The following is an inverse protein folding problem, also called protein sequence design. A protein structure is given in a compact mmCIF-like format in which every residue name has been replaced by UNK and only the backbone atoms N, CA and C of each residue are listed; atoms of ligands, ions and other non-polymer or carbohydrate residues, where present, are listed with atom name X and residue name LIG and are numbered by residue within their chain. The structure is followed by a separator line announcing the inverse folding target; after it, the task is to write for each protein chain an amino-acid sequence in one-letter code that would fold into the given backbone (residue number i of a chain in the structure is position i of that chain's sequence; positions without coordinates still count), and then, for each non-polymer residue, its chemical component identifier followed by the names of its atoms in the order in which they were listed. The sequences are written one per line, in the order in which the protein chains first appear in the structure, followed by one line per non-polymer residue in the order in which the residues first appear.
data_IF_458766852171
#
_entry.id   IF_458766852171
#
_cell.length_a   1.000
_cell.length_b   1.000
_cell.length_c   1.000
_cell.angle_alpha   90.00
_cell.angle_beta   90.00
_cell.angle_gamma   90.00
#
_symmetry.space_group_name_H-M   'P 1'
#
loop_
_entity.id
_entity.type
_entity.pdbx_description
1 polymer ?
#
# COMPACT_ATOMS: atom_id res chain seq x y z
N UNK A 1 20.18 18.02 -27.68
CA UNK A 1 20.09 18.48 -26.51
C UNK A 1 19.59 17.06 -25.66
N UNK A 2 19.95 16.57 -25.42
CA UNK A 2 19.61 15.35 -24.46
C UNK A 2 19.48 15.81 -23.00
N UNK A 3 18.30 15.56 -23.06
CA UNK A 3 17.44 15.40 -21.66
C UNK A 3 17.52 14.40 -20.89
N UNK A 4 18.63 14.58 -20.03
CA UNK A 4 19.14 13.21 -18.91
C UNK A 4 17.73 13.68 -18.50
N UNK A 5 16.71 12.52 -18.03
CA UNK A 5 15.75 12.21 -17.58
C UNK A 5 16.71 11.82 -15.87
N UNK A 6 16.11 12.68 -15.13
CA UNK A 6 16.58 12.72 -13.66
C UNK A 6 15.63 11.64 -13.33
N UNK A 7 16.19 10.84 -12.70
CA UNK A 7 15.52 9.15 -12.13
C UNK A 7 15.10 9.60 -11.05
N UNK A 8 13.99 9.57 -10.42
CA UNK A 8 12.84 10.16 -10.04
C UNK A 8 13.61 9.45 -8.52
N UNK A 9 14.09 9.98 -7.35
CA UNK A 9 14.77 9.47 -6.09
C UNK A 9 14.04 8.99 -5.38
N UNK A 10 13.67 7.72 -5.37
CA UNK A 10 12.90 6.56 -4.94
C UNK A 10 13.32 6.54 -3.16
N UNK A 11 14.19 7.35 -2.83
CA UNK A 11 14.61 7.78 -1.33
C UNK A 11 13.63 8.47 -0.44
N UNK A 12 12.75 9.28 -1.02
CA UNK A 12 11.64 9.94 -0.37
C UNK A 12 10.76 9.70 -0.47
N UNK A 13 10.36 8.88 0.72
CA UNK A 13 9.28 8.79 1.87
C UNK A 13 8.76 10.42 2.19
N UNK A 14 7.41 10.88 1.44
CA UNK A 14 6.85 11.94 1.79
C UNK A 14 7.11 12.31 3.53
N UNK A 15 7.87 13.59 3.47
CA UNK A 15 8.32 14.20 5.05
C UNK A 15 7.07 14.20 5.74
N UNK A 16 7.06 13.77 7.10
CA UNK A 16 5.92 13.50 7.79
C UNK A 16 5.27 15.09 7.42
N UNK A 17 5.77 16.45 7.41
CA UNK A 17 5.39 17.28 7.46
C UNK A 17 4.53 17.69 5.74
N UNK A 18 4.28 16.71 5.17
CA UNK A 18 3.46 16.56 3.72
C UNK A 18 1.97 17.03 4.40
N UNK A 19 0.91 17.31 4.20
CA UNK A 19 -0.44 18.14 4.43
C UNK A 19 -1.17 17.09 4.79
N UNK A 20 -0.94 15.76 4.37
CA UNK A 20 -1.92 14.68 4.37
C UNK A 20 -1.25 13.04 5.33
N UNK A 21 -1.59 13.26 6.48
CA UNK A 21 -0.86 12.43 7.33
C UNK A 21 -1.23 11.19 6.65
N UNK A 22 -0.14 10.06 6.47
CA UNK A 22 0.20 8.66 5.74
C UNK A 22 -1.28 7.64 7.19
N UNK A 23 -1.74 7.20 6.58
CA UNK A 23 -2.64 6.39 7.23
C UNK A 23 -1.91 5.08 7.29
N UNK A 24 -1.84 4.84 8.99
CA UNK A 24 -1.13 3.87 10.01
C UNK A 24 -2.07 2.76 10.29
N UNK A 25 -1.47 1.38 10.43
CA UNK A 25 -2.23 0.52 10.76
C UNK A 25 -1.27 -0.97 11.84
N UNK A 26 -1.17 -0.59 12.68
CA UNK A 26 -0.37 -1.36 13.32
C UNK A 26 -0.69 -3.24 12.81
N UNK A 27 1.10 -3.31 12.96
CA UNK A 27 0.72 -5.31 12.69
C UNK A 27 1.56 -5.54 13.85
N UNK A 28 1.32 -6.88 14.12
CA UNK A 28 1.94 -7.90 15.57
C UNK A 28 2.51 -8.77 14.70
N UNK A 29 3.89 -9.16 14.85
CA UNK A 29 4.63 -10.00 13.85
C UNK A 29 4.18 -11.83 15.19
N UNK A 30 3.50 -12.48 14.94
CA UNK A 30 3.49 -13.95 15.23
C UNK A 30 3.93 -14.64 14.67
N UNK A 31 4.20 -15.73 15.69
CA UNK A 31 5.15 -17.15 14.45
C UNK A 31 4.94 -17.76 13.63
N UNK A 32 3.33 -17.53 13.17
CA UNK A 32 3.12 -18.05 11.71
C UNK A 32 4.14 -16.97 10.69
N UNK A 33 4.43 -15.83 10.91
CA UNK A 33 4.87 -14.59 10.19
C UNK A 33 6.50 -15.45 9.97
N UNK A 34 6.93 -15.75 11.18
CA UNK A 34 8.18 -15.87 10.81
C UNK A 34 8.73 -17.57 10.24
N UNK A 35 10.06 -17.60 9.47
CA UNK A 35 10.95 -18.51 8.81
C UNK A 35 11.89 -19.12 9.71
N UNK A 36 12.87 -20.19 9.45
CA UNK A 36 13.51 -20.98 9.99
C UNK A 36 15.00 -19.98 9.98
N UNK A 37 15.34 -18.86 9.43
CA UNK A 37 15.89 -17.72 9.62
C UNK A 37 16.00 -17.08 10.97
N UNK A 38 14.57 -17.50 11.86
CA UNK A 38 14.12 -16.59 12.73
C UNK A 38 13.42 -15.12 12.62
N UNK A 39 13.12 -14.92 11.06
CA UNK A 39 13.18 -13.77 10.85
C UNK A 39 11.21 -13.80 10.01
N UNK A 40 11.02 -12.36 9.97
CA UNK A 40 9.70 -13.06 8.73
C UNK A 40 9.71 -13.04 7.46
N UNK A 41 8.82 -13.96 7.21
CA UNK A 41 8.86 -14.58 5.66
C UNK A 41 8.88 -13.56 4.47
N UNK A 42 9.50 -13.30 4.07
CA UNK A 42 9.50 -12.45 3.10
C UNK A 42 8.07 -12.17 2.15
N UNK A 43 7.66 -12.98 2.12
CA UNK A 43 6.27 -12.99 1.43
C UNK A 43 5.32 -12.75 2.48
N UNK A 44 5.61 -12.87 3.50
CA UNK A 44 4.28 -12.38 4.42
C UNK A 44 4.34 -10.81 4.98
N UNK A 45 5.14 -9.96 4.10
CA UNK A 45 4.77 -8.49 4.31
C UNK A 45 4.02 -8.27 3.34
N UNK A 46 3.74 -8.76 2.23
CA UNK A 46 2.93 -8.53 1.03
C UNK A 46 1.56 -8.40 1.91
N UNK A 47 0.85 -9.57 2.77
CA UNK A 47 -0.05 -9.92 3.56
C UNK A 47 -0.15 -8.55 4.43
N UNK A 48 1.00 -8.04 4.95
CA UNK A 48 0.70 -7.01 6.09
C UNK A 48 0.46 -5.38 5.14
N UNK A 49 0.84 -5.39 4.00
CA UNK A 49 0.89 -4.23 2.88
C UNK A 49 -1.24 -4.27 2.48
N UNK A 50 -1.10 -5.77 2.59
CA UNK A 50 -2.64 -5.78 2.05
C UNK A 50 -3.77 -5.65 3.12
N UNK A 51 -3.13 -5.75 4.19
CA UNK A 51 -4.75 -5.56 5.30
C UNK A 51 -4.35 -3.88 5.50
N UNK A 52 -3.22 -3.61 5.41
CA UNK A 52 -3.30 -2.06 5.71
C UNK A 52 -3.97 -1.36 4.37
N UNK A 53 -4.02 -1.62 3.54
CA UNK A 53 -4.39 -1.14 2.45
C UNK A 53 -6.49 -1.22 2.40
N UNK A 54 -6.49 -2.59 2.97
CA UNK A 54 -8.00 -2.71 3.02
C UNK A 54 -8.65 -1.76 4.27
N UNK A 55 -7.62 -2.02 5.31
CA UNK A 55 -7.92 -1.16 6.91
C UNK A 55 -7.97 0.64 6.39
N UNK A 56 -7.31 1.05 5.51
CA UNK A 56 -7.15 2.40 4.74
C UNK A 56 -8.65 2.59 4.19
N UNK A 57 -9.12 1.80 3.35
CA UNK A 57 -10.16 1.78 2.25
C UNK A 57 -11.43 1.85 3.43
N UNK A 58 -11.35 0.83 4.15
CA UNK A 58 -12.28 0.82 5.55
C UNK A 58 -12.24 2.48 6.41
N UNK A 59 -11.43 2.66 6.61
CA UNK A 59 -11.41 3.78 7.43
C UNK A 59 -11.74 5.22 6.59
N UNK A 60 -11.70 5.06 5.29
CA UNK A 60 -12.62 5.98 4.42
C UNK A 60 -14.24 6.11 4.32
N UNK A 61 -14.35 4.56 5.07
CA UNK A 61 -15.56 4.41 4.56
C UNK A 61 -16.19 3.31 2.81
N UNK A 62 -15.31 2.59 2.54
CA UNK A 62 -14.99 2.28 1.81
C UNK A 62 -15.16 0.52 1.78
N UNK A 63 -16.22 -0.65 1.79
CA UNK A 63 -16.27 -1.63 1.95
C UNK A 63 -15.91 -2.29 0.32
N UNK A 64 -14.69 -3.51 0.05
CA UNK A 64 -14.64 -3.73 -1.07
C UNK A 64 -15.40 -4.79 -1.34
N UNK A 65 -16.18 -5.74 -0.39
CA UNK A 65 -17.03 -6.40 -0.95
C UNK A 65 -18.80 -5.89 -1.26
N UNK A 66 -18.79 -4.31 -0.43
CA UNK A 66 -19.66 -3.54 -0.86
C UNK A 66 -19.66 -3.11 -1.93
N UNK A 67 -18.69 -2.88 -2.42
CA UNK A 67 -18.42 -2.41 -3.98
C UNK A 67 -18.40 -3.64 -5.19
N UNK A 68 -17.75 -4.40 -5.27
CA UNK A 68 -17.95 -5.51 -5.67
C UNK A 68 -19.32 -5.93 -5.33
N UNK A 69 -20.37 -6.21 -4.45
CA UNK A 69 -21.64 -6.57 -4.71
C UNK A 69 -22.77 -5.43 -5.35
N UNK A 70 -22.84 -4.24 -5.49
CA UNK A 70 -23.54 -3.34 -5.22
C UNK A 70 -23.01 -2.26 -6.61
N UNK A 71 -21.38 -2.41 -7.00
CA UNK A 71 -21.20 -1.71 -8.30
C UNK A 71 -20.28 -1.97 -8.84
N UNK A 72 -20.25 -3.25 -8.93
CA UNK A 72 -19.72 -4.12 -9.67
C UNK A 72 -17.72 -3.70 -9.82
N UNK A 73 -17.74 -3.31 -8.74
CA UNK A 73 -15.89 -2.87 -8.87
C UNK A 73 -15.28 -3.69 -8.21
N UNK A 74 -14.20 -3.77 -8.57
CA UNK A 74 -12.70 -4.85 -7.76
C UNK A 74 -10.99 -4.09 -7.81
N UNK A 75 -10.75 -4.35 -6.81
CA UNK A 75 -9.39 -3.91 -6.35
C UNK A 75 -8.89 -4.68 -7.13
N UNK A 76 -7.57 -5.08 -8.04
CA UNK A 76 -6.70 -6.03 -8.20
C UNK A 76 -5.36 -5.24 -8.33
N UNK A 77 -4.22 -5.79 -7.50
CA UNK A 77 -3.06 -5.46 -7.53
C UNK A 77 -2.25 -5.84 -8.82
N UNK A 78 -2.30 -4.97 -9.38
CA UNK A 78 -1.55 -5.06 -11.15
C UNK A 78 0.04 -4.81 -11.24
N UNK A 79 0.66 -4.12 -10.34
CA UNK A 79 2.06 -4.32 -10.42
C UNK A 79 2.94 -3.53 -8.73
N UNK A 80 3.84 -4.22 -8.03
CA UNK A 80 4.31 -3.79 -7.06
C UNK A 80 5.36 -4.19 -7.00
N UNK A 81 6.55 -3.01 -6.47
CA UNK A 81 7.78 -3.02 -5.75
C UNK A 81 8.27 -3.34 -4.39
N UNK A 82 9.00 -4.09 -4.14
CA UNK A 82 9.38 -3.87 -2.72
C UNK A 82 10.59 -3.41 -2.72
N UNK A 83 11.61 -3.03 -1.46
CA UNK A 83 12.44 -2.86 -1.08
C UNK A 83 12.33 -3.67 0.65
N UNK A 84 13.19 -4.13 0.76
CA UNK A 84 13.74 -4.83 1.97
C UNK A 84 15.05 -4.37 2.36
N UNK A 85 14.83 -3.13 3.80
CA UNK A 85 15.56 -2.94 4.16
C UNK A 85 16.18 -3.76 5.57
N UNK A 86 15.24 -3.86 6.26
CA UNK A 86 16.11 -4.53 7.17
C UNK A 86 14.49 -5.66 7.84
N UNK A 87 15.53 -6.95 8.52
CA UNK A 87 14.08 -7.88 8.86
C UNK A 87 13.52 -7.31 10.29
N UNK A 88 11.95 -7.78 10.25
CA UNK A 88 11.26 -7.80 11.37
C UNK A 88 11.43 -9.05 12.20
N UNK A 89 11.16 -9.44 13.83
CA UNK A 89 11.13 -10.59 14.09
C UNK A 89 10.42 -11.17 14.89
N UNK A 90 10.06 -11.82 15.47
CA UNK A 90 8.84 -12.21 15.96
C UNK A 90 8.84 -11.30 17.53
N UNK A 91 7.37 -11.07 17.56
CA UNK A 91 6.44 -10.10 18.65
C UNK A 91 6.87 -8.52 18.30
N UNK A 92 7.60 -8.60 17.18
CA UNK A 92 8.12 -6.97 16.97
C UNK A 92 6.53 -6.58 16.26
N UNK A 93 6.35 -5.14 17.39
CA UNK A 93 5.14 -4.24 16.69
C UNK A 93 5.26 -3.09 15.77
N UNK A 94 4.56 -3.52 14.42
CA UNK A 94 5.04 -2.67 13.56
C UNK A 94 4.33 -2.06 12.90
N UNK A 95 4.74 -0.85 12.34
CA UNK A 95 3.36 0.20 11.83
C UNK A 95 3.80 0.11 10.51
N UNK A 96 2.14 -0.33 9.37
CA UNK A 96 2.22 -0.13 7.95
C UNK A 96 1.12 1.30 7.64
N UNK A 97 2.22 1.82 6.77
CA UNK A 97 1.66 2.95 6.36
C UNK A 97 1.09 2.97 5.05
N UNK A 98 0.32 3.60 4.49
CA UNK A 98 -0.58 3.81 2.98
C UNK A 98 -0.72 5.22 2.86
N UNK A 99 -0.42 5.56 1.48
CA UNK A 99 -0.80 7.08 0.72
C UNK A 99 -0.51 6.72 -0.27
N UNK A 100 -1.72 7.48 -1.12
CA UNK A 100 -2.16 7.82 -2.31
C UNK A 100 -1.21 8.27 -3.30
N UNK A 101 -0.32 8.23 -4.06
CA UNK A 101 1.12 8.78 -4.71
C UNK A 101 0.18 9.28 -6.04
N UNK A 102 -0.19 8.26 -7.13
CA UNK A 102 -0.48 8.65 -7.76
C UNK A 102 -1.78 7.86 -8.23
N UNK A 103 -2.58 8.75 -9.24
CA UNK A 103 -3.98 8.78 -9.49
C UNK A 103 -4.68 8.26 -11.40
N UNK A 104 -4.58 7.48 -11.98
CA UNK A 104 -4.82 7.37 -13.36
C UNK A 104 -6.60 7.74 -13.32
N UNK A 105 -6.75 7.11 -14.71
CA UNK A 105 -8.36 6.91 -15.06
C UNK A 105 -9.21 5.30 -14.05
N UNK A 106 -7.54 4.07 -14.29
CA UNK A 106 -8.78 3.39 -14.00
C UNK A 106 -7.69 2.49 -13.13
N UNK A 107 -6.88 3.13 -12.77
CA UNK A 107 -5.40 2.47 -11.87
C UNK A 107 -5.10 3.67 -10.70
N UNK A 108 -4.20 3.46 -9.61
CA UNK A 108 -3.59 4.34 -8.83
C UNK A 108 -2.74 3.15 -8.04
N UNK A 109 -1.76 4.51 -7.40
CA UNK A 109 -0.66 3.48 -7.06
C UNK A 109 -0.35 4.62 -5.21
N UNK A 110 -0.02 3.21 -4.14
CA UNK A 110 0.19 3.76 -3.26
C UNK A 110 1.71 3.41 -2.74
N UNK A 111 2.44 4.28 -1.90
CA UNK A 111 3.18 3.80 -1.10
C UNK A 111 3.03 3.63 0.00
N UNK A 112 3.89 2.53 0.43
CA UNK A 112 4.01 1.69 2.22
C UNK A 112 5.07 1.65 2.62
N UNK A 113 4.83 1.71 3.83
CA UNK A 113 6.02 1.69 4.28
C UNK A 113 5.53 0.48 6.00
N UNK A 114 6.64 -0.52 6.57
CA UNK A 114 6.58 -0.85 7.57
C UNK A 114 7.73 -0.34 8.49
N UNK A 115 7.18 0.15 9.41
CA UNK A 115 8.30 0.19 10.31
C UNK A 115 8.02 -0.22 12.22
N UNK A 116 9.11 0.00 12.52
CA UNK A 116 9.42 -0.66 14.22
C UNK A 116 9.55 0.60 14.63
N UNK A 117 8.32 0.83 16.12
CA UNK A 117 8.45 1.83 16.35
C UNK A 117 9.29 1.92 17.65
N UNK A 118 10.13 2.92 17.98
CA UNK A 118 10.50 4.26 17.91
C UNK A 118 11.02 4.79 16.31
N UNK A 119 11.41 3.56 16.15
CA UNK A 119 12.43 3.72 14.76
C UNK A 119 11.82 4.35 13.42
N UNK A 120 12.93 5.44 13.00
CA UNK A 120 12.39 6.30 12.19
C UNK A 120 12.81 5.41 10.32
N UNK A 121 13.57 4.71 10.67
CA UNK A 121 13.91 3.92 9.50
C UNK A 121 12.84 2.89 8.91
N UNK A 122 12.30 2.98 7.62
CA UNK A 122 11.78 1.75 7.17
C UNK A 122 12.12 0.10 6.97
N UNK A 123 11.47 -0.87 7.31
CA UNK A 123 12.34 -1.93 7.15
C UNK A 123 11.98 -2.14 6.08
N UNK A 124 11.12 -2.24 5.79
CA UNK A 124 10.62 -2.43 4.12
C UNK A 124 9.36 -1.01 3.52
N UNK A 125 10.04 -1.23 2.08
CA UNK A 125 9.05 -0.36 2.00
C UNK A 125 7.98 -0.85 0.36
N UNK A 126 7.35 -0.32 0.09
CA UNK A 126 7.02 -0.86 -1.34
C UNK A 126 5.91 0.34 -1.62
N UNK A 127 5.85 0.50 -3.57
CA UNK A 127 5.11 1.09 -4.54
C UNK A 127 4.05 -0.21 -4.77
N UNK A 128 2.94 0.25 -4.95
CA UNK A 128 1.29 -1.03 -5.12
C UNK A 128 1.03 0.01 -6.15
N UNK A 129 0.93 -0.20 -7.75
CA UNK A 129 0.18 -0.19 -8.48
C UNK A 129 -1.70 -0.95 -8.44
N UNK A 130 -2.67 -0.38 -8.14
CA UNK A 130 -3.59 -0.81 -7.75
C UNK A 130 -4.70 -0.50 -9.40
N UNK A 131 -5.06 -1.83 -10.04
CA UNK A 131 -5.78 -1.37 -10.79
C UNK A 131 -7.39 -1.78 -10.72
N UNK A 132 -8.40 -0.83 -11.08
CA UNK A 132 -9.95 -0.74 -10.78
C UNK A 132 -10.20 -1.36 -12.26
N UNK A 133 -11.04 -2.87 -12.15
CA UNK A 133 -11.77 -3.61 -12.64
C UNK A 133 -12.66 -4.09 -12.76
N UNK A 134 -13.94 -3.75 -13.41
CA UNK A 134 -15.79 -4.54 -13.36
C UNK A 134 -15.18 -5.99 -13.15
N UNK A 135 -15.95 -6.40 -12.09
CA UNK A 135 -15.83 -7.81 -11.63
C UNK A 135 -16.75 -9.03 -11.87
N UNK A 136 -17.46 -8.10 -12.99
CA UNK A 136 -17.78 -9.77 -13.84
C UNK A 136 -16.90 -9.56 -14.81
N UNK A 137 -16.67 -8.86 -15.96
CA UNK A 137 -15.80 -8.53 -16.89
C UNK A 137 -14.54 -8.91 -17.03
N UNK A 138 -13.96 -8.71 -15.90
CA UNK A 138 -12.64 -8.75 -15.00
C UNK A 138 -11.78 -7.53 -16.30
N UNK A 139 -12.17 -6.63 -16.50
CA UNK A 139 -11.90 -5.52 -17.29
C UNK A 139 -11.44 -4.20 -16.50
N UNK A 140 -10.18 -3.37 -17.29
CA UNK A 140 -10.31 -1.91 -16.72
C UNK A 140 -11.51 -1.45 -16.81
N UNK A 141 -12.28 -0.37 -15.62
CA UNK A 141 -12.89 0.61 -15.75
C UNK A 141 -12.48 1.68 -14.69
N UNK A 142 -13.06 2.69 -15.16
CA UNK A 142 -13.15 3.98 -14.57
C UNK A 142 -13.17 4.03 -13.06
N UNK A 143 -12.12 4.26 -11.79
CA UNK A 143 -12.71 4.43 -10.79
C UNK A 143 -13.68 5.51 -10.61
N UNK A 144 -15.06 4.63 -9.94
CA UNK A 144 -15.72 5.53 -9.34
C UNK A 144 -16.08 6.65 -8.85
N UNK A 145 -16.45 8.09 -9.68
CA UNK A 145 -16.01 9.21 -8.60
C UNK A 145 -16.60 9.43 -7.90
N UNK A 146 -17.36 8.69 -7.16
CA UNK A 146 -17.30 9.14 -4.93
C UNK A 146 -15.74 8.51 -4.47
N UNK A 147 -15.30 7.68 -5.12
CA UNK A 147 -13.70 7.21 -4.61
C UNK A 147 -12.36 7.92 -4.99
N UNK A 148 -12.92 8.70 -5.90
CA UNK A 148 -11.63 9.61 -6.07
C UNK A 148 -11.00 10.83 -5.06
N UNK A 149 -11.68 10.87 -4.10
CA UNK A 149 -11.48 11.78 -3.30
C UNK A 149 -10.23 11.28 -2.07
N UNK A 150 -10.89 9.86 -2.04
CA UNK A 150 -9.95 8.87 -1.09
C UNK A 150 -8.98 8.67 -1.84
N UNK A 151 -9.05 8.19 -3.01
CA UNK A 151 -7.62 7.78 -3.36
C UNK A 151 -7.05 9.10 -4.34
N UNK A 152 -7.24 10.37 -3.65
CA UNK A 152 -7.29 11.65 -4.33
C UNK A 152 -5.54 12.25 -4.17
N UNK A 153 -4.85 12.00 -5.14
CA UNK A 153 -3.43 12.58 -5.45
C UNK A 153 -2.97 13.61 -4.38
N UNK A 154 -2.48 13.40 -3.58
CA UNK A 154 -1.64 14.35 -2.58
C UNK A 154 -0.57 15.47 -3.70
#
# INVERSE_FOLDING_TARGET
MTMLRQGRDLSRIPDPESRIPAFAFPIRIYWEDTDAGGVVYHARYLHFFERARTEWLRASGIGQQHLKANENVVFVVHAMELRFNAPARLDDLLTATVQPVERRSASFVVAQALRREPEARALVEARVRVACLDAAAFRPRPIPEHLLDVIANS
#
